data_IF_446236626069
#
_entry.id   IF_446236626069
#
_cell.length_a   1.000
_cell.length_b   1.000
_cell.length_c   1.000
_cell.angle_alpha   90.00
_cell.angle_beta   90.00
_cell.angle_gamma   90.00
#
_symmetry.space_group_name_H-M   'P 1'
#
loop_
_entity.id
_entity.type
_entity.pdbx_description
1 polymer ?
#
# COMPACT_ATOMS: atom_id res chain seq x y z
N UNK A 1 -18.94 7.32 -4.20
CA UNK A 1 -17.66 7.56 -3.61
C UNK A 1 -17.48 8.38 -2.25
N UNK A 2 -16.39 7.94 -1.47
CA UNK A 2 -16.31 8.98 -0.39
C UNK A 2 -14.85 9.65 -0.76
N UNK A 3 -14.70 10.92 -0.85
CA UNK A 3 -13.75 11.73 -1.07
C UNK A 3 -12.88 11.57 0.09
N UNK A 4 -13.38 11.73 1.29
CA UNK A 4 -12.25 11.59 2.17
C UNK A 4 -11.61 10.11 2.55
N UNK A 5 -12.36 9.43 2.44
CA UNK A 5 -11.79 8.01 2.84
C UNK A 5 -10.77 7.83 1.73
N UNK A 6 -11.03 8.43 0.19
CA UNK A 6 -9.68 7.56 -0.84
C UNK A 6 -8.94 8.94 -0.44
N UNK A 7 -8.86 9.60 -0.19
CA UNK A 7 -7.85 10.84 0.66
C UNK A 7 -6.92 9.99 1.32
N UNK A 8 -7.29 10.14 2.74
CA UNK A 8 -6.46 9.23 3.32
C UNK A 8 -6.08 7.87 3.29
N UNK A 9 -6.50 7.17 2.32
CA UNK A 9 -6.06 5.57 1.68
C UNK A 9 -4.59 6.50 0.77
N UNK A 10 -4.96 7.10 -0.20
CA UNK A 10 -3.65 7.68 -0.63
C UNK A 10 -2.53 8.28 -0.21
N UNK A 11 -2.45 8.74 1.12
CA UNK A 11 -2.02 9.17 1.87
C UNK A 11 -1.14 8.34 2.50
N UNK A 12 -1.72 6.73 3.00
CA UNK A 12 -1.34 5.20 3.26
C UNK A 12 -0.25 4.97 2.10
N UNK A 13 -0.98 5.04 1.08
CA UNK A 13 -0.60 4.62 -0.21
C UNK A 13 1.14 5.27 -0.30
N UNK A 14 1.42 6.99 0.14
CA UNK A 14 2.49 7.16 0.08
C UNK A 14 3.64 7.31 0.87
N UNK A 15 3.02 7.05 2.12
CA UNK A 15 3.62 6.52 3.24
C UNK A 15 4.70 5.27 3.54
N UNK A 16 3.54 4.78 2.73
CA UNK A 16 4.32 3.11 2.27
C UNK A 16 5.00 3.24 1.43
N UNK A 17 5.63 4.02 0.16
CA UNK A 17 6.14 4.12 -0.74
C UNK A 17 7.37 4.79 -0.32
N UNK A 18 7.37 5.83 0.84
CA UNK A 18 8.11 6.02 1.06
C UNK A 18 9.05 5.26 1.77
N UNK A 19 8.35 4.65 3.11
CA UNK A 19 9.08 3.69 4.05
C UNK A 19 9.73 2.54 3.46
N UNK A 20 9.20 1.66 2.13
CA UNK A 20 8.92 0.24 1.63
C UNK A 20 10.17 0.03 0.39
N UNK A 21 9.44 1.10 -0.62
CA UNK A 21 9.81 1.00 -2.45
C UNK A 21 11.29 0.76 -2.40
N UNK A 22 12.02 1.56 -1.66
CA UNK A 22 13.82 1.47 -1.60
C UNK A 22 14.09 0.03 -1.03
N UNK A 23 13.42 -0.33 -0.29
CA UNK A 23 14.07 -1.61 0.51
C UNK A 23 13.48 -3.03 -0.42
N UNK A 24 12.27 -2.92 -1.28
CA UNK A 24 11.96 -3.51 -2.09
C UNK A 24 12.03 -3.90 -3.50
N UNK A 25 12.54 -2.61 -3.97
CA UNK A 25 12.83 -2.39 -4.92
C UNK A 25 14.49 -3.10 -5.70
N UNK A 26 14.58 -4.14 -6.22
CA UNK A 26 15.75 -4.57 -6.89
C UNK A 26 16.85 -3.84 -7.59
N UNK A 27 17.97 -3.64 -6.93
CA UNK A 27 19.11 -2.93 -7.38
C UNK A 27 19.03 -3.05 -8.97
N UNK A 28 19.77 -1.45 -9.24
CA UNK A 28 20.12 -1.35 -10.84
C UNK A 28 21.15 -1.86 -11.23
N UNK A 29 22.23 -2.87 -10.53
CA UNK A 29 23.52 -3.02 -10.69
C UNK A 29 22.92 -4.98 -10.91
N UNK A 30 23.10 -5.51 -12.03
CA UNK A 30 22.45 -6.80 -11.67
C UNK A 30 23.71 -7.72 -11.70
N UNK A 31 23.11 -9.08 -11.22
CA UNK A 31 23.88 -10.72 -11.75
C UNK A 31 24.99 -11.12 -11.29
N UNK A 32 25.91 -10.05 -10.44
CA UNK A 32 27.49 -9.90 -9.99
C UNK A 32 27.67 -10.24 -8.59
N UNK A 33 26.37 -9.70 -8.02
CA UNK A 33 26.67 -10.09 -6.64
C UNK A 33 25.19 -11.06 -6.22
N UNK A 34 25.29 -12.16 -6.01
CA UNK A 34 24.86 -13.36 -4.68
C UNK A 34 24.48 -13.23 -3.30
N UNK A 35 23.32 -12.92 -3.26
CA UNK A 35 23.26 -12.18 -2.00
C UNK A 35 23.29 -13.44 -1.08
N UNK A 36 23.66 -13.40 -0.18
CA UNK A 36 23.80 -14.38 1.39
C UNK A 36 22.76 -14.95 1.75
N UNK A 37 22.26 -16.18 2.09
CA UNK A 37 21.15 -16.13 2.56
C UNK A 37 20.46 -15.32 3.41
N UNK A 38 21.25 -14.39 4.37
CA UNK A 38 20.76 -13.68 5.82
C UNK A 38 20.48 -12.80 5.13
N UNK A 39 20.63 -11.96 3.81
CA UNK A 39 20.13 -11.05 3.06
C UNK A 39 19.23 -10.92 2.26
N UNK A 40 18.91 -12.67 2.05
CA UNK A 40 17.49 -13.24 1.03
C UNK A 40 16.77 -13.23 2.42
N UNK A 41 16.54 -13.71 3.36
CA UNK A 41 15.28 -13.75 4.36
C UNK A 41 15.03 -12.22 4.86
N UNK A 42 15.65 -11.16 4.74
CA UNK A 42 15.99 -9.70 5.22
C UNK A 42 15.20 -9.57 4.09
N UNK A 43 15.45 -9.52 2.54
CA UNK A 43 14.59 -8.99 1.48
C UNK A 43 13.29 -9.42 1.50
N UNK A 44 13.38 -10.83 1.72
CA UNK A 44 11.97 -11.99 1.71
C UNK A 44 10.95 -11.04 3.04
N UNK A 45 11.62 -11.00 4.48
CA UNK A 45 10.55 -10.20 4.91
C UNK A 45 9.81 -8.52 4.42
N UNK A 46 10.97 -7.99 3.85
CA UNK A 46 10.88 -6.70 3.54
C UNK A 46 9.59 -6.97 2.36
N UNK A 47 9.61 -7.79 1.88
CA UNK A 47 8.43 -7.88 0.47
C UNK A 47 7.32 -8.09 0.81
N UNK A 48 7.11 -9.32 2.59
CA UNK A 48 6.12 -9.55 2.92
C UNK A 48 5.86 -8.80 3.42
N UNK A 49 6.23 -7.67 4.55
CA UNK A 49 5.75 -6.66 4.80
C UNK A 49 5.14 -6.16 3.52
N UNK A 50 5.86 -5.48 2.95
CA UNK A 50 5.56 -4.52 1.76
C UNK A 50 4.08 -4.81 1.26
N UNK A 51 3.67 -5.84 1.01
CA UNK A 51 2.62 -7.51 0.16
C UNK A 51 1.54 -6.75 0.95
N UNK A 52 1.93 -7.44 2.43
CA UNK A 52 0.69 -7.30 3.41
C UNK A 52 0.24 -5.54 3.71
N UNK A 53 0.97 -4.85 3.65
CA UNK A 53 0.73 -3.21 3.79
C UNK A 53 -0.16 -2.90 2.66
N UNK A 54 0.18 -2.91 1.72
CA UNK A 54 -0.13 -2.87 0.27
C UNK A 54 -1.23 -3.38 -0.23
N UNK A 55 -1.87 -4.60 -0.30
CA UNK A 55 -3.14 -5.44 0.28
C UNK A 55 -3.94 -4.29 1.07
N UNK A 56 -3.20 -4.20 2.25
CA UNK A 56 -4.09 -3.26 3.05
C UNK A 56 -4.95 -1.68 2.61
N UNK A 57 -4.25 -1.32 2.11
CA UNK A 57 -3.71 0.19 1.29
C UNK A 57 -5.01 -0.24 -0.05
N UNK A 58 -4.76 -1.17 -0.88
CA UNK A 58 -5.89 -1.56 -1.92
C UNK A 58 -7.02 -1.78 -1.54
N UNK A 59 -7.36 -2.57 -0.48
CA UNK A 59 -8.76 -2.80 -0.12
C UNK A 59 -9.51 -1.75 0.17
N UNK A 60 -8.30 -0.96 0.96
CA UNK A 60 -8.88 0.62 1.84
C UNK A 60 -9.40 1.34 0.51
N UNK A 61 -8.66 1.79 -0.36
CA UNK A 61 -8.88 2.21 -1.73
C UNK A 61 -10.04 1.52 -2.88
N UNK A 62 -10.24 0.48 -2.70
CA UNK A 62 -11.43 -0.33 -3.31
C UNK A 62 -12.56 0.31 -2.61
N UNK A 63 -12.88 0.17 -0.87
CA UNK A 63 -13.87 0.53 -0.12
C UNK A 63 -14.11 1.83 -0.42
N UNK A 64 -13.17 2.77 -0.44
CA UNK A 64 -13.41 4.24 -0.90
C UNK A 64 -14.11 4.75 -1.92
N UNK A 65 -13.63 3.94 -3.22
CA UNK A 65 -14.22 3.93 -4.80
C UNK A 65 -15.72 3.65 -4.33
N UNK A 66 -16.29 2.17 -3.98
CA UNK A 66 -17.12 1.98 -3.65
C UNK A 66 -18.34 2.23 -3.17
N UNK A 67 -17.75 2.70 -1.65
CA UNK A 67 -18.63 3.40 -0.74
C UNK A 67 -19.61 4.99 -1.38
N UNK A 68 -20.88 4.62 -0.98
CA UNK A 68 -21.98 5.47 -1.39
C UNK A 68 -21.42 6.65 -1.09
N UNK A 69 -21.71 8.43 -1.54
CA UNK A 69 -21.36 9.66 -1.01
C UNK A 69 -22.46 9.69 0.19
N UNK A 70 -21.72 9.98 1.19
CA UNK A 70 -22.57 10.63 2.51
C UNK A 70 -23.27 11.79 2.35
N UNK A 71 -24.34 12.20 1.37
CA UNK A 71 -25.22 13.02 1.28
C UNK A 71 -26.47 13.06 0.61
N UNK A 72 -27.26 13.02 1.16
CA UNK A 72 -28.53 14.15 1.39
C UNK A 72 -30.15 13.17 1.85
N UNK A 73 -30.12 14.13 2.97
CA UNK A 73 -31.15 13.39 4.18
C UNK A 73 -32.35 13.16 3.70
N UNK A 74 -33.09 11.91 4.35
CA UNK A 74 -34.83 11.81 4.43
C UNK A 74 -35.02 11.96 5.77
N UNK A 75 -34.47 13.42 5.91
CA UNK A 75 -35.69 14.04 6.52
C UNK A 75 -37.40 14.12 5.83
N UNK A 76 -38.18 13.65 6.53
CA UNK A 76 -39.59 13.83 5.20
C UNK A 76 -39.43 12.17 5.37
N UNK A 77 -40.97 11.52 5.89
CA UNK A 77 -42.19 12.23 6.60
C UNK A 77 -42.56 11.27 7.89
#
# INVERSE_FOLDING_TARGET
>A
MDPQRLKDAYQKLQSLDERMTHKVRPARGGALVRPTPEQLEVAMRDLANYTIELKEVVQELFLAIAAKPAGSGSGGS
#
